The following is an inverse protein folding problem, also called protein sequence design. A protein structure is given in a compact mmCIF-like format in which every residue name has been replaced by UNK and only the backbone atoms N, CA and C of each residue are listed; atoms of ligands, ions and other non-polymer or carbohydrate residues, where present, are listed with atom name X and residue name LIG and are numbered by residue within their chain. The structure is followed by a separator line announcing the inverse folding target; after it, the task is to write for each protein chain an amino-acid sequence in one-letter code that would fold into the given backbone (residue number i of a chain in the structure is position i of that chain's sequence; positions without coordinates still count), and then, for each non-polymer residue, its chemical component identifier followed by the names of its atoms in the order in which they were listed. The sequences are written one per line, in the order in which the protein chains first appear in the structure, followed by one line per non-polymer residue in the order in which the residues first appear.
data_IF_227804860994
#
_entry.id   IF_227804860994
#
_cell.length_a   1.000
_cell.length_b   1.000
_cell.length_c   1.000
_cell.angle_alpha   90.00
_cell.angle_beta   90.00
_cell.angle_gamma   90.00
#
_symmetry.space_group_name_H-M   'P 1'
#
loop_
_entity.id
_entity.type
_entity.pdbx_description
1 polymer ?
#
# COMPACT_ATOMS: atom_id res chain seq x y z
N UNK A 1 -11.15 30.19 12.26
CA UNK A 1 -11.25 29.57 11.12
C UNK A 1 -10.21 29.06 10.80
N UNK A 2 -9.96 27.82 10.52
CA UNK A 2 -8.89 27.31 9.43
C UNK A 2 -8.80 27.45 8.27
N UNK A 3 -8.19 28.00 7.37
CA UNK A 3 -8.32 28.02 5.87
C UNK A 3 -8.92 26.39 5.50
N UNK A 4 -9.76 26.75 4.38
CA UNK A 4 -9.86 25.24 3.84
C UNK A 4 -8.55 25.34 2.62
N UNK A 5 -8.61 23.58 3.01
CA UNK A 5 -7.53 23.53 2.16
C UNK A 5 -7.91 23.29 0.73
N UNK A 6 -6.66 24.27 -0.24
CA UNK A 6 -7.04 24.49 -1.42
C UNK A 6 -5.89 23.91 -2.29
N UNK A 7 -4.69 23.32 -1.77
CA UNK A 7 -4.07 22.77 -2.67
C UNK A 7 -4.27 20.93 -3.22
N UNK A 8 -3.76 21.07 -4.33
CA UNK A 8 -3.93 19.68 -5.27
C UNK A 8 -3.75 18.36 -3.91
N UNK A 9 -4.66 17.10 -3.77
CA UNK A 9 -4.98 16.58 -2.93
C UNK A 9 -4.43 15.51 -3.90
N UNK A 10 -2.93 14.40 -3.63
CA UNK A 10 -2.24 13.74 -4.19
C UNK A 10 -3.69 12.29 -4.72
N UNK A 11 -3.69 12.10 -5.50
CA UNK A 11 -4.31 10.92 -5.80
C UNK A 11 -3.73 9.68 -5.68
N UNK A 12 -4.28 8.80 -4.89
CA UNK A 12 -3.25 7.46 -5.66
C UNK A 12 -3.52 6.84 -6.13
N UNK A 13 -2.48 6.31 -7.24
CA UNK A 13 -1.86 6.22 -8.21
C UNK A 13 -3.24 4.51 -8.65
N UNK A 14 -3.38 4.20 -7.61
CA UNK A 14 -3.86 2.87 -7.80
C UNK A 14 -4.38 2.14 -6.61
N UNK A 15 -5.53 2.92 -6.26
CA UNK A 15 -6.75 3.02 -5.00
C UNK A 15 -6.77 1.29 -4.38
N UNK A 16 -6.65 0.27 -5.52
CA UNK A 16 -7.15 -0.75 -4.89
C UNK A 16 -5.59 -1.27 -4.39
N UNK A 17 -4.76 -1.29 -4.91
CA UNK A 17 -3.51 -1.84 -4.65
C UNK A 17 -2.81 -1.35 -2.90
N UNK A 18 -3.34 0.10 -3.32
CA UNK A 18 -3.01 1.07 -1.98
C UNK A 18 -3.60 0.99 -0.50
N UNK A 19 -5.13 0.43 -0.94
CA UNK A 19 -6.03 0.72 0.10
C UNK A 19 -5.68 0.01 1.17
N UNK A 20 -5.23 -1.46 1.17
CA UNK A 20 -4.83 -2.14 2.38
C UNK A 20 -4.00 -1.24 3.47
N UNK A 21 -2.71 -0.30 2.92
CA UNK A 21 -2.24 0.28 3.33
C UNK A 21 -2.20 1.74 4.00
N UNK A 22 -3.19 2.22 3.29
CA UNK A 22 -4.11 3.44 4.00
C UNK A 22 -4.64 3.42 4.99
N UNK A 23 -5.53 2.21 4.95
CA UNK A 23 -6.58 1.96 6.16
C UNK A 23 -5.69 1.28 7.35
N UNK A 24 -5.06 0.73 7.05
CA UNK A 24 -4.32 0.50 7.90
C UNK A 24 -3.77 1.87 8.84
N UNK A 25 -2.85 2.88 8.48
CA UNK A 25 -2.22 4.04 8.64
C UNK A 25 -3.22 4.78 9.12
N UNK A 26 -4.80 4.89 8.79
CA UNK A 26 -6.08 5.31 9.69
C UNK A 26 -6.19 4.73 10.89
N UNK A 27 -5.46 3.64 11.14
CA UNK A 27 -5.66 2.86 12.55
C UNK A 27 -4.51 2.96 13.16
N UNK A 28 -3.47 3.56 12.80
CA UNK A 28 -2.21 3.70 13.22
C UNK A 28 -1.09 2.61 13.14
N UNK A 29 -1.29 1.50 12.52
CA UNK A 29 -0.58 0.62 11.87
C UNK A 29 0.19 0.52 11.08
N UNK A 30 1.38 0.10 10.95
CA UNK A 30 2.75 -0.05 9.56
C UNK A 30 2.10 -1.44 9.09
N UNK A 31 2.02 -1.72 7.93
CA UNK A 31 1.72 -2.76 7.39
C UNK A 31 2.65 -2.61 5.81
N UNK A 32 3.06 -4.09 5.61
CA UNK A 32 4.15 -4.11 4.45
C UNK A 32 3.66 -5.64 3.58
N UNK A 33 3.65 -5.38 2.42
CA UNK A 33 3.29 -6.24 1.56
C UNK A 33 4.20 -7.30 2.05
N UNK A 34 3.31 -8.92 2.03
CA UNK A 34 4.38 -10.26 2.52
C UNK A 34 3.98 -11.13 0.91
N UNK A 35 4.86 -11.67 0.07
CA UNK A 35 4.75 -12.80 -0.52
C UNK A 35 4.10 -14.26 0.00
N UNK A 36 2.98 -14.74 -0.49
CA UNK A 36 3.15 -15.77 0.14
C UNK A 36 3.65 -17.12 -0.95
N UNK A 37 3.99 -17.07 -1.77
CA UNK A 37 4.86 -17.78 -2.55
C UNK A 37 6.43 -18.33 -2.47
N UNK A 38 7.08 -17.14 -1.88
CA UNK A 38 8.40 -17.11 -1.66
C UNK A 38 8.67 -16.47 -0.06
N UNK A 39 7.45 -15.92 0.91
CA UNK A 39 8.11 -15.30 2.19
C UNK A 39 8.75 -13.97 2.34
N UNK A 40 9.16 -13.15 0.92
CA UNK A 40 9.65 -11.94 0.82
C UNK A 40 8.70 -11.49 1.21
N UNK A 41 9.39 -10.53 2.10
CA UNK A 41 8.60 -9.12 2.65
C UNK A 41 8.52 -7.62 1.51
N UNK A 42 8.19 -6.78 1.29
CA UNK A 42 8.50 -6.07 0.31
C UNK A 42 8.15 -4.65 0.47
N UNK A 43 8.68 -3.69 0.76
CA UNK A 43 8.36 -1.87 0.09
C UNK A 43 8.71 -1.43 -1.15
N UNK A 44 7.70 -0.90 -1.88
CA UNK A 44 6.08 -0.16 -1.32
C UNK A 44 5.01 -1.11 -2.40
N UNK A 45 3.64 -0.70 -2.02
CA UNK A 45 2.88 -1.69 -2.84
C UNK A 45 3.21 -1.97 -4.15
N UNK A 46 3.09 -3.28 -4.74
CA UNK A 46 3.55 -3.65 -5.72
C UNK A 46 2.33 -5.07 -6.60
N UNK A 47 2.00 -4.78 -7.17
CA UNK A 47 0.93 -5.75 -8.12
C UNK A 47 2.32 -7.47 -8.40
N UNK A 48 2.45 -7.47 -8.40
CA UNK A 48 3.83 -8.79 -8.09
C UNK A 48 4.66 -8.28 -6.99
N UNK A 49 5.17 -9.69 -6.77
CA UNK A 49 6.34 -9.90 -5.94
C UNK A 49 7.76 -9.46 -6.74
N UNK A 50 8.91 -8.72 -6.02
CA UNK A 50 9.74 -7.86 -6.50
C UNK A 50 11.34 -9.19 -7.10
N UNK A 51 10.77 -10.17 -5.89
CA UNK A 51 11.75 -11.83 -5.92
C UNK A 51 11.20 -12.48 -6.58
N UNK A 52 9.89 -12.71 -6.89
CA UNK A 52 9.79 -14.30 -7.29
C UNK A 52 8.37 -14.29 -8.70
N UNK A 53 8.18 -13.08 -8.16
CA UNK A 53 6.98 -11.73 -9.41
C UNK A 53 5.47 -12.75 -9.94
N UNK A 54 5.37 -13.91 -8.53
CA UNK A 54 4.24 -14.33 -8.14
C UNK A 54 3.00 -13.16 -7.60
N UNK A 55 1.72 -13.47 -8.13
CA UNK A 55 0.43 -12.27 -7.60
C UNK A 55 0.43 -12.25 -6.64
N UNK A 56 0.81 -13.48 -5.90
CA UNK A 56 0.13 -14.26 -4.49
C UNK A 56 0.58 -13.48 -3.41
N UNK A 57 0.08 -12.32 -3.13
CA UNK A 57 0.23 -11.12 -1.77
C UNK A 57 -0.48 -10.84 -1.00
N UNK A 58 -0.09 -10.99 0.37
CA UNK A 58 -0.68 -10.41 1.43
C UNK A 58 -0.55 -9.57 1.97
N UNK A 59 -1.17 -9.24 2.84
CA UNK A 59 -0.93 -7.73 3.80
C UNK A 59 -1.59 -7.79 5.24
#
# INVERSE_FOLDING_TARGET
MTSAYDKPIPIASNEVLTKPFWEATKRGELIIPYCNSCSNLFFYPREVCPNCFSKDLGW
#
